data_IF_935264524162
#
_entry.id   IF_935264524162
#
_cell.length_a   1.000
_cell.length_b   1.000
_cell.length_c   1.000
_cell.angle_alpha   90.00
_cell.angle_beta   90.00
_cell.angle_gamma   90.00
#
_symmetry.space_group_name_H-M   'P 1'
#
loop_
_entity.id
_entity.type
_entity.pdbx_description
1 polymer ?
#
# COMPACT_ATOMS: atom_id res chain seq x y z
N UNK A 1 8.68 43.32 0.39
CA UNK A 1 7.55 43.56 -0.58
C UNK A 1 8.35 42.72 -1.91
N UNK A 2 9.44 43.26 -2.84
CA UNK A 2 9.60 41.43 -3.48
C UNK A 2 9.76 40.69 -3.40
N UNK A 3 10.50 40.75 -2.07
CA UNK A 3 10.99 39.44 -1.42
C UNK A 3 10.25 38.60 -0.64
N UNK A 4 8.73 39.06 -0.82
CA UNK A 4 7.87 38.62 0.23
C UNK A 4 7.00 37.60 -0.94
N UNK A 5 6.70 38.32 -2.28
CA UNK A 5 6.29 37.87 -3.18
C UNK A 5 6.75 36.34 -3.85
N UNK A 6 8.27 36.89 -4.10
CA UNK A 6 9.26 35.80 -4.48
C UNK A 6 9.28 34.18 -3.31
N UNK A 7 9.31 34.57 -1.90
CA UNK A 7 9.17 33.70 -1.08
C UNK A 7 7.67 32.86 -1.05
N UNK A 8 6.43 33.40 -1.07
CA UNK A 8 5.46 33.18 -1.19
C UNK A 8 5.32 32.55 -3.06
N UNK A 9 5.78 32.77 -4.03
CA UNK A 9 5.89 32.04 -5.10
C UNK A 9 6.71 30.67 -4.71
N UNK A 10 7.90 30.96 -4.14
CA UNK A 10 8.75 29.54 -4.05
C UNK A 10 7.56 28.49 -3.01
N UNK A 11 7.12 28.87 -2.27
CA UNK A 11 6.01 27.90 -0.77
C UNK A 11 4.90 27.66 -2.15
N UNK A 12 4.08 27.71 -2.82
CA UNK A 12 2.99 27.41 -3.48
C UNK A 12 4.00 26.59 -4.42
N UNK A 13 4.57 27.13 -5.43
CA UNK A 13 5.96 25.79 -6.27
C UNK A 13 6.19 24.57 -5.50
N UNK A 14 6.44 24.79 -4.42
CA UNK A 14 6.46 23.09 -3.68
C UNK A 14 5.73 22.80 -2.83
N UNK A 15 4.30 23.90 -3.18
CA UNK A 15 3.21 22.77 -2.97
C UNK A 15 2.70 22.16 -3.94
N UNK A 16 2.58 22.51 -4.93
CA UNK A 16 2.46 22.08 -6.33
C UNK A 16 3.34 20.86 -6.79
N UNK A 17 4.49 20.67 -5.76
CA UNK A 17 5.40 19.82 -6.84
C UNK A 17 5.02 18.22 -6.00
N UNK A 18 4.79 18.80 -4.11
CA UNK A 18 4.38 17.98 -3.23
C UNK A 18 2.94 16.90 -3.42
N UNK A 19 2.39 18.28 -4.25
CA UNK A 19 0.55 17.70 -4.39
C UNK A 19 0.84 16.20 -5.71
N UNK A 20 1.49 16.76 -6.83
CA UNK A 20 1.80 16.05 -7.38
C UNK A 20 2.57 14.68 -7.73
N UNK A 21 4.10 14.71 -6.75
CA UNK A 21 4.60 13.50 -6.23
C UNK A 21 3.64 12.54 -5.17
N UNK A 22 2.70 13.10 -4.66
CA UNK A 22 1.35 12.47 -3.48
C UNK A 22 0.49 11.78 -4.37
N UNK A 23 -0.15 12.44 -5.78
CA UNK A 23 -0.69 11.94 -6.93
C UNK A 23 -0.24 11.05 -7.44
N UNK A 24 0.99 10.98 -8.31
CA UNK A 24 1.42 10.06 -8.87
C UNK A 24 1.43 8.70 -7.50
N UNK A 25 2.24 8.95 -6.65
CA UNK A 25 2.26 7.71 -5.52
C UNK A 25 1.02 6.73 -5.81
N UNK A 26 -0.09 7.46 -5.87
CA UNK A 26 -1.26 6.79 -5.94
C UNK A 26 -1.82 5.97 -6.98
N UNK A 27 -1.08 6.60 -8.00
CA UNK A 27 -0.93 5.61 -9.45
C UNK A 27 -0.44 4.39 -9.83
N UNK A 28 -1.23 3.22 -9.88
CA UNK A 28 -0.70 1.82 -9.86
C UNK A 28 0.02 1.81 -11.11
N UNK A 29 1.69 1.41 -10.90
CA UNK A 29 2.73 1.61 -11.62
C UNK A 29 2.63 0.15 -12.46
N UNK A 30 2.03 -0.54 -11.81
CA UNK A 30 2.36 -1.99 -11.32
C UNK A 30 3.57 -2.61 -11.10
N UNK A 31 4.04 -1.92 -10.63
CA UNK A 31 5.22 -2.34 -9.24
C UNK A 31 5.03 -2.48 -8.03
N UNK A 32 4.87 -3.44 -7.53
CA UNK A 32 4.62 -3.86 -6.13
C UNK A 32 5.34 -3.11 -5.14
N UNK A 33 4.92 -2.34 -4.32
CA UNK A 33 4.79 -1.27 -3.56
C UNK A 33 3.69 -1.34 -2.23
N UNK A 34 5.45 -1.94 -1.20
CA UNK A 34 4.23 -1.96 0.55
C UNK A 34 3.34 -0.97 0.60
N UNK A 35 3.57 0.34 0.27
CA UNK A 35 2.20 1.31 0.42
C UNK A 35 0.78 0.98 -0.21
N UNK A 36 0.95 0.19 -1.09
CA UNK A 36 -0.27 -0.21 -1.11
C UNK A 36 -1.20 -1.21 -0.47
N UNK A 37 -0.27 -1.33 0.69
CA UNK A 37 -1.17 -2.61 1.50
C UNK A 37 -0.99 -1.11 2.77
N UNK A 38 -0.41 -0.42 3.10
CA UNK A 38 -0.81 1.11 4.54
C UNK A 38 -2.53 1.34 4.46
N UNK A 39 -3.32 1.39 3.83
CA UNK A 39 -5.27 1.37 3.83
C UNK A 39 -5.65 0.38 4.31
N UNK A 40 -4.84 -0.92 4.75
CA UNK A 40 -5.60 -2.11 4.87
C UNK A 40 -5.55 -2.16 6.84
N UNK A 41 -6.85 -2.43 6.90
CA UNK A 41 -6.88 -2.42 8.61
C UNK A 41 -7.83 -4.07 8.80
N UNK A 42 -7.05 -4.23 9.81
CA UNK A 42 -7.38 -5.84 10.08
C UNK A 42 -8.29 -5.81 11.11
N UNK A 43 -9.01 -6.80 11.87
CA UNK A 43 -9.39 -6.04 13.31
C UNK A 43 -8.48 -7.71 14.07
N UNK A 44 -8.03 -7.09 15.49
CA UNK A 44 -7.33 -7.94 16.36
C UNK A 44 -7.88 -8.04 17.48
N UNK A 45 -8.38 -8.79 17.90
CA UNK A 45 -8.91 -9.25 18.95
C UNK A 45 -10.23 -7.93 19.23
N UNK A 46 -11.05 -7.43 18.45
CA UNK A 46 -12.21 -6.87 18.37
C UNK A 46 -11.56 -4.91 18.09
N UNK A 47 -9.87 -5.00 17.99
CA UNK A 47 -9.91 -3.28 17.81
C UNK A 47 -9.03 -3.19 16.21
N UNK A 48 -9.75 -2.46 15.83
CA UNK A 48 -8.97 -2.38 14.33
C UNK A 48 -7.77 -1.89 14.19
N UNK A 49 -6.63 -2.47 13.83
CA UNK A 49 -5.66 -2.51 14.17
C UNK A 49 -4.84 -2.31 12.21
N UNK A 50 -3.81 -1.42 11.80
CA UNK A 50 -3.36 -1.16 10.75
C UNK A 50 -2.38 -2.84 10.24
N UNK A 51 -2.87 -3.28 9.24
CA UNK A 51 -1.76 -4.46 9.06
C UNK A 51 0.12 -4.05 8.97
N UNK A 52 0.20 -2.99 8.65
CA UNK A 52 1.82 -1.94 9.11
C UNK A 52 2.05 -2.57 10.61
N UNK A 53 1.36 -2.74 11.71
CA UNK A 53 1.71 -2.70 12.92
C UNK A 53 1.77 -4.91 13.15
N UNK A 54 0.71 -5.21 12.19
CA UNK A 54 0.61 -6.38 12.86
C UNK A 54 1.42 -7.37 11.59
N UNK A 55 1.87 -7.49 10.85
CA UNK A 55 2.65 -7.54 9.47
C UNK A 55 4.37 -6.73 8.85
N UNK A 56 5.01 -7.56 8.53
CA UNK A 56 6.50 -6.79 7.74
C UNK A 56 6.23 -6.99 6.40
N UNK A 57 5.73 -5.83 5.57
CA UNK A 57 5.81 -6.30 3.88
C UNK A 57 6.74 -5.89 3.58
N UNK A 58 7.22 -6.55 2.72
CA UNK A 58 8.38 -6.86 1.81
C UNK A 58 8.32 -6.75 0.40
N UNK A 59 9.45 -6.57 -0.66
CA UNK A 59 9.22 -6.44 -1.73
C UNK A 59 9.55 -7.75 -2.19
N UNK A 60 9.19 -9.09 -2.97
CA UNK A 60 9.78 -10.23 -3.01
C UNK A 60 10.17 -10.42 -4.49
N UNK A 61 9.72 -9.95 -5.16
CA UNK A 61 9.61 -9.36 -6.63
C UNK A 61 8.89 -8.44 -7.26
N UNK A 62 9.23 -8.10 -8.38
CA UNK A 62 8.91 -6.62 -9.09
C UNK A 62 7.08 -7.00 -8.98
N UNK A 63 6.60 -8.09 -8.97
CA UNK A 63 4.92 -8.05 -8.76
C UNK A 63 4.63 -9.04 -7.73
N UNK A 64 5.30 -9.28 -6.85
CA UNK A 64 4.80 -10.01 -5.70
C UNK A 64 5.13 -9.70 -4.03
N UNK A 65 4.48 -9.13 -3.39
CA UNK A 65 4.45 -8.85 -1.92
C UNK A 65 4.41 -9.84 -1.40
N UNK A 66 5.68 -10.05 -0.10
CA UNK A 66 5.83 -10.97 0.74
C UNK A 66 5.20 -10.13 2.23
N UNK A 67 4.39 -10.77 2.78
CA UNK A 67 4.10 -10.37 4.52
C UNK A 67 4.12 -11.10 5.19
N UNK A 68 4.95 -10.95 6.23
CA UNK A 68 5.36 -11.61 7.42
C UNK A 68 4.98 -11.40 8.29
N UNK A 69 3.84 -12.30 9.04
CA UNK A 69 2.90 -11.72 9.96
C UNK A 69 3.69 -12.72 11.17
N UNK A 70 3.57 -11.43 12.44
CA UNK A 70 4.17 -11.51 13.50
C UNK A 70 3.27 -12.95 14.44
N UNK A 71 1.80 -12.80 14.00
CA UNK A 71 1.35 -13.37 14.57
C UNK A 71 0.70 -14.87 14.19
N UNK A 72 0.91 -15.96 13.49
CA UNK A 72 0.71 -16.79 12.16
C UNK A 72 -1.40 -17.20 13.21
N UNK A 73 -1.60 -17.12 14.52
CA UNK A 73 -3.00 -16.96 14.82
C UNK A 73 -4.07 -15.88 14.11
N UNK A 74 -3.28 -14.83 13.52
CA UNK A 74 -3.87 -14.15 12.74
C UNK A 74 -3.89 -13.88 11.30
N UNK A 75 -2.92 -14.93 10.55
CA UNK A 75 -2.72 -15.16 9.26
C UNK A 75 -4.22 -15.00 8.39
N UNK A 76 -5.25 -15.51 8.49
CA UNK A 76 -6.85 -16.10 8.18
C UNK A 76 -6.81 -14.98 8.16
N UNK A 77 -6.63 -14.00 9.41
CA UNK A 77 -7.96 -12.70 9.20
C UNK A 77 -6.97 -11.93 8.37
N UNK A 78 -5.76 -11.93 8.32
CA UNK A 78 -4.89 -10.94 7.41
C UNK A 78 -5.29 -10.67 5.66
N UNK A 79 -5.63 -12.53 5.23
CA UNK A 79 -5.53 -13.24 4.14
C UNK A 79 -6.68 -12.32 4.03
N UNK A 80 -7.83 -12.62 4.57
CA UNK A 80 -9.30 -12.33 4.13
C UNK A 80 -9.59 -10.69 4.60
N UNK A 81 -8.94 -9.98 4.93
CA UNK A 81 -8.81 -8.46 5.21
C UNK A 81 -8.26 -7.87 3.38
N UNK A 82 -7.02 -8.33 3.28
CA UNK A 82 -6.75 -8.45 1.89
C UNK A 82 -7.22 -8.77 0.69
N UNK A 83 -8.11 -9.93 1.07
CA UNK A 83 -8.83 -10.43 -0.09
C UNK A 83 -10.09 -9.58 -0.37
N UNK A 84 -10.59 -8.72 1.08
CA UNK A 84 -11.69 -8.01 0.98
C UNK A 84 -11.18 -6.82 0.62
N UNK A 85 -9.77 -6.29 0.23
CA UNK A 85 -9.87 -4.93 0.02
C UNK A 85 -10.15 -4.91 -1.64
N UNK A 86 -10.33 -3.68 -1.63
CA UNK A 86 -10.93 -3.13 -3.24
C UNK A 86 -9.33 -3.47 -4.56
N UNK A 87 -8.38 -3.79 -3.67
CA UNK A 87 -7.59 -4.65 -4.53
C UNK A 87 -7.63 -5.68 -5.45
N UNK A 88 -8.21 -6.40 -4.99
CA UNK A 88 -8.70 -7.38 -5.90
C UNK A 88 -7.53 -8.34 -6.20
N UNK A 89 -6.62 -8.73 -4.86
CA UNK A 89 -5.51 -9.83 -4.70
C UNK A 89 -6.17 -10.92 -4.34
N UNK A 90 -4.99 -11.65 -4.65
CA UNK A 90 -5.08 -12.94 -4.23
C UNK A 90 -3.84 -13.20 -3.51
N UNK A 91 -4.26 -13.45 -2.17
CA UNK A 91 -3.26 -13.72 -1.24
C UNK A 91 -2.95 -15.24 -1.30
N UNK A 92 -1.97 -15.59 -1.38
CA UNK A 92 -1.09 -17.44 -1.20
C UNK A 92 -0.33 -17.53 -0.40
N UNK A 93 -0.97 -18.36 0.94
CA UNK A 93 -0.12 -18.51 2.41
C UNK A 93 1.23 -19.89 1.94
N UNK A 94 2.32 -19.37 2.24
CA UNK A 94 3.23 -20.29 2.48
C UNK A 94 3.70 -20.42 3.82
N UNK A 95 3.11 -21.24 4.47
CA UNK A 95 3.39 -21.68 5.80
C UNK A 95 3.10 -19.90 6.82
N UNK A 96 4.31 -19.06 7.33
CA UNK A 96 4.17 -18.27 7.87
C UNK A 96 4.82 -17.04 7.44
N UNK A 97 5.06 -16.80 5.71
CA UNK A 97 4.80 -16.20 4.98
C UNK A 97 3.44 -15.94 4.07
N UNK A 98 3.29 -14.66 4.05
CA UNK A 98 1.73 -14.38 2.90
C UNK A 98 2.40 -13.96 1.64
N UNK A 99 2.30 -14.61 0.37
CA UNK A 99 2.69 -14.09 -1.15
C UNK A 99 1.46 -13.33 -2.13
N UNK A 100 1.59 -12.66 -1.64
CA UNK A 100 0.45 -11.34 -2.80
C UNK A 100 0.74 -11.17 -4.15
N UNK A 101 0.52 -11.85 -5.06
CA UNK A 101 0.83 -11.63 -6.80
C UNK A 101 -0.29 -10.18 -7.01
N UNK A 102 0.65 -9.13 -7.35
CA UNK A 102 -0.38 -8.12 -8.09
C UNK A 102 -0.46 -8.25 -9.36
N UNK A 103 -1.85 -8.66 -9.86
CA UNK A 103 -2.26 -9.21 -10.71
C UNK A 103 -1.63 -8.17 -12.05
N UNK A 104 -1.31 -8.53 -13.67
CA UNK A 104 -0.97 -7.39 -14.08
C UNK A 104 -1.72 -6.54 -14.82
N UNK A 105 -1.76 -5.20 -15.01
CA UNK A 105 -2.09 -4.16 -15.52
C UNK A 105 -2.80 -4.65 -16.79
N UNK A 106 -3.67 -5.52 -16.86
CA UNK A 106 -4.29 -6.31 -18.03
C UNK A 106 -5.60 -5.33 -17.97
N UNK A 107 -5.45 -4.33 -18.91
CA UNK A 107 -6.27 -3.54 -19.67
C UNK A 107 -7.86 -3.76 -19.63
N UNK A 108 -8.49 -3.31 -19.12
CA UNK A 108 -10.35 -3.35 -19.00
C UNK A 108 -10.89 -2.10 -18.78
N UNK A 109 -10.20 -0.90 -19.54
CA UNK A 109 -11.33 0.46 -19.79
C UNK A 109 -10.77 0.57 -21.39
N UNK A 110 -12.10 -0.08 -22.18
CA UNK A 110 -12.04 0.79 -23.18
C UNK A 110 -13.86 0.63 -23.42
#
# INVERSE_FOLDING_TARGET
>A
MISDIRKDAEVRMDKCVEAFKTQISKIRTGRASPSLLDGIVVEYYGTPTPLRQLASVTVEDSRTLKINVFDRSMSPAVEKAIMASDLGLNPNSAGSDIRVPLPPLTGKTS
#
